data_IF_361763202669
#
_entry.id   IF_361763202669
#
_cell.length_a   1.000
_cell.length_b   1.000
_cell.length_c   1.000
_cell.angle_alpha   90.00
_cell.angle_beta   90.00
_cell.angle_gamma   90.00
#
_symmetry.space_group_name_H-M   'P 1'
#
loop_
_entity.id
_entity.type
_entity.pdbx_description
1 polymer ?
#
# COMPACT_ATOMS: atom_id res chain seq x y z
N UNK A 1 -48.11 12.26 32.73
CA UNK A 1 -46.57 12.34 32.29
C UNK A 1 -45.34 11.71 32.39
N UNK A 2 -45.40 11.62 33.61
CA UNK A 2 -44.02 10.76 33.95
C UNK A 2 -43.98 9.58 33.26
N UNK A 3 -44.83 8.42 33.15
CA UNK A 3 -44.71 6.93 32.17
C UNK A 3 -44.20 7.30 30.88
N UNK A 4 -44.97 8.23 30.09
CA UNK A 4 -43.84 8.45 28.84
C UNK A 4 -43.03 9.23 28.83
N UNK A 5 -42.36 9.94 29.55
CA UNK A 5 -40.91 10.31 29.99
C UNK A 5 -40.22 9.00 30.04
N UNK A 6 -40.32 7.99 30.89
CA UNK A 6 -39.62 6.10 31.17
C UNK A 6 -40.00 5.88 29.64
N UNK A 7 -40.77 5.53 28.71
CA UNK A 7 -40.90 4.82 27.96
C UNK A 7 -39.65 5.69 27.07
N UNK A 8 -39.97 6.91 26.94
CA UNK A 8 -39.24 7.54 26.29
C UNK A 8 -37.68 7.36 26.25
N UNK A 9 -37.27 7.21 27.67
CA UNK A 9 -35.38 6.79 27.94
C UNK A 9 -35.71 5.73 27.22
N UNK A 10 -36.38 4.26 27.74
CA UNK A 10 -36.53 3.03 27.56
C UNK A 10 -36.26 2.62 25.77
N UNK A 11 -36.90 3.78 25.07
CA UNK A 11 -36.84 3.56 23.68
C UNK A 11 -35.06 4.39 23.15
N UNK A 12 -34.76 5.23 24.19
CA UNK A 12 -33.50 5.34 23.83
C UNK A 12 -32.39 5.16 24.15
N UNK A 13 -32.45 4.25 25.19
CA UNK A 13 -30.93 2.65 25.65
C UNK A 13 -31.31 1.70 24.63
N UNK A 14 -32.51 1.83 23.83
CA UNK A 14 -32.30 0.58 22.28
C UNK A 14 -31.36 1.03 21.42
N UNK A 15 -30.60 1.96 21.33
CA UNK A 15 -30.19 2.66 20.33
C UNK A 15 -29.06 2.91 20.15
N UNK A 16 -28.13 1.91 20.83
CA UNK A 16 -27.20 1.61 20.28
C UNK A 16 -26.37 1.51 19.35
N UNK A 17 -25.95 2.38 18.46
CA UNK A 17 -25.67 2.08 17.48
C UNK A 17 -24.02 1.16 17.36
N UNK A 18 -24.04 0.26 17.20
CA UNK A 18 -23.26 -0.76 17.16
C UNK A 18 -22.12 -0.09 15.76
N UNK A 19 -21.16 0.64 15.91
CA UNK A 19 -20.17 1.57 15.25
C UNK A 19 -19.27 0.36 14.66
N UNK A 20 -19.58 -0.63 13.91
CA UNK A 20 -18.54 -2.10 14.03
C UNK A 20 -17.70 -1.30 12.77
N UNK A 21 -16.14 -1.07 13.67
CA UNK A 21 -15.03 -1.04 12.08
C UNK A 21 -14.83 -1.81 11.62
N UNK A 22 -15.30 -1.69 10.54
CA UNK A 22 -14.54 -2.31 9.27
C UNK A 22 -13.27 -2.49 9.10
N UNK A 23 -12.65 -3.55 10.37
CA UNK A 23 -10.79 -3.68 9.71
C UNK A 23 -10.74 -4.26 7.77
N UNK A 24 -10.51 -2.80 7.41
CA UNK A 24 -10.02 -3.56 5.95
C UNK A 24 -8.88 -4.02 6.33
N UNK A 25 -8.41 -5.69 6.14
CA UNK A 25 -7.51 -6.50 5.97
C UNK A 25 -6.90 -6.19 4.30
N UNK A 26 -5.63 -5.62 4.46
CA UNK A 26 -5.18 -5.30 2.79
C UNK A 26 -4.69 -6.92 2.76
N UNK A 27 -4.57 -6.87 2.19
CA UNK A 27 -4.07 -8.52 1.39
C UNK A 27 -2.91 -8.36 0.47
N UNK A 28 -1.61 -8.43 0.87
CA UNK A 28 -0.54 -7.75 0.37
C UNK A 28 -0.17 -9.22 -0.12
N UNK A 29 -0.64 -9.46 -1.67
CA UNK A 29 -0.23 -10.45 -2.57
C UNK A 29 1.37 -10.43 -3.22
N UNK A 30 2.02 -11.30 -2.79
CA UNK A 30 3.55 -11.45 -3.21
C UNK A 30 3.54 -12.46 -4.51
N UNK A 31 3.90 -12.32 -5.49
CA UNK A 31 3.86 -13.64 -6.39
C UNK A 31 5.75 -13.19 -7.17
N UNK A 32 6.41 -14.29 -6.94
CA UNK A 32 7.72 -13.94 -7.47
C UNK A 32 7.92 -15.33 -8.80
N UNK A 33 8.56 -14.91 -9.56
CA UNK A 33 8.90 -16.09 -10.50
C UNK A 33 9.51 -16.72 -10.18
N UNK A 34 9.27 -17.79 -9.82
CA UNK A 34 10.24 -19.10 -9.81
C UNK A 34 10.94 -19.70 -11.01
N UNK A 35 10.01 -19.49 -11.65
CA UNK A 35 10.96 -20.20 -13.26
C UNK A 35 11.93 -19.51 -13.87
N UNK A 36 12.37 -18.21 -13.61
CA UNK A 36 13.10 -17.66 -14.34
C UNK A 36 14.55 -17.52 -13.23
N UNK A 37 14.35 -18.85 -12.06
CA UNK A 37 15.50 -18.40 -10.97
C UNK A 37 15.78 -17.69 -10.18
N UNK A 38 16.55 -17.37 -9.39
CA UNK A 38 17.10 -16.46 -8.59
C UNK A 38 18.47 -15.61 -9.00
N UNK A 39 18.45 -14.29 -8.94
CA UNK A 39 19.42 -13.87 -9.52
C UNK A 39 20.34 -13.98 -8.27
N UNK A 40 22.17 -13.80 -9.06
CA UNK A 40 23.08 -14.67 -8.05
C UNK A 40 23.45 -13.19 -7.38
N UNK A 41 24.13 -13.16 -5.96
CA UNK A 41 24.07 -12.10 -5.21
C UNK A 41 25.48 -11.90 -5.80
N UNK A 42 25.61 -10.42 -5.51
CA UNK A 42 27.27 -9.22 -5.96
C UNK A 42 27.06 -8.82 -7.73
N UNK A 43 26.11 -9.14 -8.48
CA UNK A 43 26.04 -9.38 -10.07
C UNK A 43 25.54 -8.06 -10.28
N UNK A 44 25.70 -7.47 -10.99
CA UNK A 44 25.48 -6.28 -11.40
C UNK A 44 24.12 -6.18 -11.31
N UNK A 45 23.56 -7.29 -12.31
CA UNK A 45 21.79 -7.38 -11.34
C UNK A 45 21.61 -6.73 -10.21
N UNK A 46 22.00 -7.54 -9.45
CA UNK A 46 21.80 -7.37 -7.80
C UNK A 46 22.12 -5.73 -7.31
N UNK A 47 23.25 -5.19 -7.98
CA UNK A 47 23.35 -3.80 -7.66
C UNK A 47 22.48 -2.93 -8.52
N UNK A 48 21.98 -2.84 -10.03
CA UNK A 48 20.91 -2.70 -10.70
C UNK A 48 19.72 -2.67 -9.63
N UNK A 49 19.44 -3.20 -8.97
CA UNK A 49 17.92 -3.62 -8.45
C UNK A 49 18.43 -3.07 -7.23
N UNK A 50 19.33 -2.64 -6.08
CA UNK A 50 19.71 -1.99 -4.61
C UNK A 50 19.42 -0.88 -5.32
N UNK A 51 19.96 -0.20 -6.35
CA UNK A 51 20.30 1.36 -6.85
C UNK A 51 18.68 1.94 -7.43
N UNK A 52 17.43 0.77 -8.01
CA UNK A 52 16.33 0.99 -8.12
C UNK A 52 15.32 0.77 -7.06
N UNK A 53 15.94 0.34 -5.95
CA UNK A 53 15.14 0.73 -4.80
C UNK A 53 14.97 1.69 -3.82
N UNK A 54 16.83 2.41 -4.33
CA UNK A 54 17.38 3.81 -3.70
C UNK A 54 16.80 4.78 -4.13
N UNK A 55 16.54 4.26 -5.45
CA UNK A 55 15.91 5.71 -6.08
C UNK A 55 14.49 5.66 -6.31
N UNK A 56 13.78 4.76 -5.81
CA UNK A 56 12.39 4.67 -5.82
C UNK A 56 12.16 5.15 -3.99
N UNK A 57 12.75 5.00 -3.25
CA UNK A 57 12.81 5.45 -1.90
C UNK A 57 13.08 7.29 -1.55
N UNK A 58 13.58 7.65 -2.87
CA UNK A 58 14.61 8.79 -2.64
C UNK A 58 13.80 9.96 -3.34
N UNK A 59 13.21 9.40 -4.78
CA UNK A 59 12.57 10.32 -5.66
C UNK A 59 11.00 11.29 -4.83
N UNK A 60 11.48 12.18 -4.78
CA UNK A 60 10.18 13.20 -4.23
C UNK A 60 9.56 13.72 -5.38
N UNK A 61 10.03 13.65 -6.87
CA UNK A 61 9.00 13.75 -7.98
C UNK A 61 7.80 12.56 -7.97
N UNK A 62 6.98 12.71 -7.41
CA UNK A 62 5.81 11.43 -6.99
C UNK A 62 4.66 12.25 -8.30
N UNK A 63 5.18 12.11 -9.31
CA UNK A 63 4.12 12.34 -10.45
C UNK A 63 2.51 11.53 -10.62
N UNK A 64 2.14 12.49 -9.41
CA UNK A 64 0.44 11.61 -9.35
C UNK A 64 0.39 10.25 -8.83
N UNK A 65 1.09 9.79 -7.59
CA UNK A 65 1.37 8.34 -7.49
C UNK A 65 1.67 7.14 -8.38
N UNK A 66 2.12 7.33 -9.48
CA UNK A 66 2.76 6.32 -10.32
C UNK A 66 4.16 6.83 -10.43
N UNK A 67 5.30 5.18 -11.07
CA UNK A 67 6.25 5.31 -11.13
C UNK A 67 6.36 4.64 -11.99
N UNK A 68 7.55 4.73 -13.22
CA UNK A 68 8.08 3.96 -13.88
C UNK A 68 9.41 4.04 -14.16
N UNK A 69 10.24 2.72 -13.63
CA UNK A 69 12.11 3.27 -13.19
C UNK A 69 12.31 1.77 -14.15
N UNK A 70 13.48 2.21 -14.91
CA UNK A 70 14.53 1.25 -15.41
C UNK A 70 15.85 1.94 -15.44
N UNK A 71 16.93 0.63 -14.56
CA UNK A 71 18.31 0.79 -14.02
C UNK A 71 18.96 -0.14 -14.75
N UNK A 72 20.10 0.41 -15.61
CA UNK A 72 21.10 -0.35 -16.34
C UNK A 72 20.39 -0.34 -17.83
N UNK A 73 21.21 -1.22 -17.97
CA UNK A 73 21.56 -1.96 -19.42
C UNK A 73 21.18 -3.52 -19.77
N UNK A 74 20.81 -4.16 -20.39
CA UNK A 74 21.14 -5.35 -20.76
C UNK A 74 22.32 -5.62 -20.80
N UNK A 75 22.58 -7.12 -20.51
CA UNK A 75 21.34 -7.84 -19.68
C UNK A 75 20.84 -7.82 -18.14
N UNK A 76 21.46 -6.50 -17.94
CA UNK A 76 21.19 -6.75 -15.84
C UNK A 76 20.68 -5.53 -15.71
N UNK A 77 19.62 -5.05 -16.65
CA UNK A 77 18.62 -3.69 -16.55
C UNK A 77 17.69 -4.67 -15.61
N UNK A 78 17.12 -3.72 -14.88
CA UNK A 78 15.86 -4.04 -13.68
C UNK A 78 15.01 -2.83 -13.92
N UNK A 79 14.17 -3.56 -14.15
CA UNK A 79 12.59 -2.12 -14.65
C UNK A 79 11.21 -2.46 -13.39
N UNK A 80 10.81 -1.29 -12.69
CA UNK A 80 9.84 -1.67 -11.64
C UNK A 80 8.77 -0.50 -12.34
N UNK A 81 7.66 -1.09 -11.93
CA UNK A 81 6.21 -0.06 -11.61
C UNK A 81 6.05 0.12 -9.96
N UNK A 82 5.69 1.25 -9.64
CA UNK A 82 4.97 1.66 -8.13
C UNK A 82 4.08 2.52 -8.48
N UNK A 83 2.60 1.94 -7.66
CA UNK A 83 1.50 2.80 -7.52
C UNK A 83 0.88 3.02 -6.28
N UNK A 84 1.00 4.31 -5.57
CA UNK A 84 0.49 4.46 -4.69
C UNK A 84 -1.11 4.56 -4.35
N UNK A 85 -1.44 4.33 -3.46
CA UNK A 85 -3.18 4.69 -3.01
C UNK A 85 -3.47 6.05 -3.40
N UNK A 86 -4.45 6.02 -4.77
CA UNK A 86 -4.92 7.51 -4.46
C UNK A 86 -5.91 7.91 -4.09
N UNK A 87 -5.84 7.35 -3.00
CA UNK A 87 -6.47 8.44 -1.41
C UNK A 87 -5.94 8.93 -0.77
N UNK A 88 -4.01 8.19 -0.88
CA UNK A 88 -3.24 9.16 0.11
C UNK A 88 -2.22 10.42 -0.10
N UNK A 89 -2.01 11.27 0.63
CA UNK A 89 -0.86 12.19 -0.04
C UNK A 89 0.51 11.67 -0.30
N UNK A 90 0.96 12.94 -1.27
CA UNK A 90 2.59 12.46 -1.67
C UNK A 90 3.26 11.94 -1.01
N UNK A 91 3.40 12.41 0.87
CA UNK A 91 4.44 12.15 2.05
C UNK A 91 3.82 10.88 2.74
N UNK A 92 2.52 10.62 2.29
CA UNK A 92 2.01 9.01 2.77
C UNK A 92 2.12 7.72 1.79
N UNK A 93 2.47 8.23 0.59
CA UNK A 93 3.48 7.50 0.29
C UNK A 93 4.75 7.19 0.65
#
# INVERSE_FOLDING_TARGET
MEFSRLFLLLLSSAFHINLSSSEVAIDFRKNCNISDGNFTANSPYAANLNRLFSQLSSDQDFNYGFYNISVGQSPDQVNAIALCRGDQKEKAC
#
